data_IF_400094549146
#
_entry.id   IF_400094549146
#
_cell.length_a   1.000
_cell.length_b   1.000
_cell.length_c   1.000
_cell.angle_alpha   90.00
_cell.angle_beta   90.00
_cell.angle_gamma   90.00
#
_symmetry.space_group_name_H-M   'P 1'
#
loop_
_entity.id
_entity.type
_entity.pdbx_description
1 polymer ?
#
# COMPACT_ATOMS: atom_id res chain seq x y z
N UNK A 1 13.42 4.84 5.53
CA UNK A 1 12.77 4.23 6.68
C UNK A 1 11.67 5.09 7.49
N UNK A 2 11.02 4.05 7.38
CA UNK A 2 9.83 4.64 8.21
C UNK A 2 8.98 3.24 9.26
N UNK A 3 8.44 3.43 10.50
CA UNK A 3 7.98 2.14 11.00
C UNK A 3 6.58 2.84 11.39
N UNK A 4 5.48 2.06 10.70
CA UNK A 4 3.81 2.54 10.44
C UNK A 4 3.18 2.17 11.66
N UNK A 5 3.58 1.17 12.96
CA UNK A 5 3.33 1.26 14.31
C UNK A 5 4.09 0.85 15.43
N UNK A 6 3.97 1.89 15.98
CA UNK A 6 3.89 2.15 17.15
C UNK A 6 2.95 2.45 18.33
N UNK A 7 2.66 1.72 18.95
CA UNK A 7 1.53 1.52 19.49
C UNK A 7 1.24 2.58 20.78
N UNK A 8 0.28 3.19 21.04
CA UNK A 8 0.27 4.24 22.04
C UNK A 8 -1.11 4.61 22.56
N UNK A 9 -2.26 3.89 22.04
CA UNK A 9 -3.60 3.52 22.66
C UNK A 9 -3.89 2.30 22.16
N UNK A 10 -4.42 1.48 23.12
CA UNK A 10 -5.41 0.20 22.54
C UNK A 10 -6.22 -0.25 23.43
N UNK A 11 -7.51 -0.35 22.81
CA UNK A 11 -8.97 -1.13 23.48
C UNK A 11 -9.18 -0.21 24.78
N UNK A 12 -8.99 0.71 24.54
CA UNK A 12 -9.44 1.55 26.35
C UNK A 12 -7.92 1.99 27.15
N UNK A 13 -6.91 1.82 26.69
CA UNK A 13 -5.72 1.80 27.41
C UNK A 13 -4.76 2.43 26.52
N UNK A 14 -4.40 3.64 27.08
CA UNK A 14 -3.28 4.62 27.21
C UNK A 14 -1.59 4.11 27.40
N UNK A 15 -1.10 3.82 26.37
CA UNK A 15 0.49 3.40 27.02
C UNK A 15 0.88 4.55 27.64
N UNK A 16 1.77 4.61 28.48
CA UNK A 16 2.27 5.44 29.45
C UNK A 16 3.19 6.60 28.51
N UNK A 17 3.30 7.87 29.05
CA UNK A 17 4.00 9.19 27.68
C UNK A 17 5.37 8.06 28.00
N UNK A 18 5.59 8.32 28.81
CA UNK A 18 7.40 7.82 29.13
C UNK A 18 7.74 6.80 28.37
N UNK A 19 7.22 5.71 28.28
CA UNK A 19 7.20 4.47 27.47
C UNK A 19 7.17 4.56 26.17
N UNK A 20 6.00 5.57 25.67
CA UNK A 20 5.91 6.19 23.99
C UNK A 20 7.16 6.97 23.28
N UNK A 21 7.99 7.89 24.29
CA UNK A 21 8.71 8.30 24.64
C UNK A 21 9.99 7.65 24.50
N UNK A 22 10.31 6.91 25.21
CA UNK A 22 11.43 5.76 24.95
C UNK A 22 11.28 5.50 23.50
N UNK A 23 10.29 4.81 23.39
CA UNK A 23 9.69 3.79 21.98
C UNK A 23 10.37 4.98 20.55
N UNK A 24 9.93 6.68 20.72
CA UNK A 24 10.35 7.37 19.56
C UNK A 24 11.73 7.60 19.97
N UNK A 25 12.45 7.90 21.45
CA UNK A 25 14.06 7.58 21.25
C UNK A 25 14.68 6.57 20.48
N UNK A 26 14.49 5.28 20.85
CA UNK A 26 14.96 4.32 20.28
C UNK A 26 14.75 4.01 19.39
N UNK A 27 13.58 4.15 18.42
CA UNK A 27 13.53 4.24 16.90
C UNK A 27 14.14 5.30 16.01
N UNK A 28 14.02 6.63 16.46
CA UNK A 28 15.20 7.64 16.23
C UNK A 28 16.60 7.15 15.87
N UNK A 29 17.28 6.79 17.24
CA UNK A 29 18.48 6.20 17.64
C UNK A 29 18.77 4.97 16.36
N UNK A 30 17.97 3.93 16.05
CA UNK A 30 18.39 2.72 14.93
C UNK A 30 17.75 3.26 13.82
N UNK A 31 18.00 4.82 13.40
CA UNK A 31 17.48 5.17 12.25
C UNK A 31 16.50 5.33 11.58
N UNK A 32 15.06 5.30 12.11
CA UNK A 32 14.35 5.28 11.21
C UNK A 32 13.57 6.80 11.01
N UNK A 33 13.02 7.95 10.47
CA UNK A 33 13.18 8.78 10.31
C UNK A 33 11.58 9.15 10.46
N UNK A 34 10.62 8.57 10.20
CA UNK A 34 9.31 8.89 9.90
C UNK A 34 8.26 7.40 10.64
N UNK A 35 7.97 7.93 12.40
CA UNK A 35 7.26 7.29 12.83
C UNK A 35 5.57 7.67 12.76
N UNK A 36 4.86 6.29 12.54
CA UNK A 36 3.28 6.51 13.11
C UNK A 36 3.23 5.79 14.34
N UNK A 37 2.53 6.77 15.01
CA UNK A 37 1.84 6.44 16.32
C UNK A 37 0.53 6.00 15.90
N UNK A 38 0.10 4.60 16.37
CA UNK A 38 -1.22 4.22 16.49
C UNK A 38 -1.90 4.03 17.38
N UNK A 39 -2.87 4.50 17.12
CA UNK A 39 -4.10 4.08 18.60
C UNK A 39 -5.16 3.05 17.87
N UNK A 40 -5.32 2.01 18.38
CA UNK A 40 -5.65 0.47 18.52
C UNK A 40 -7.27 0.99 18.89
N UNK A 41 -8.14 0.94 18.53
CA UNK A 41 -9.80 0.64 18.36
C UNK A 41 -10.39 -0.61 18.15
N UNK A 42 -10.84 -1.08 19.80
CA UNK A 42 -11.60 -2.57 19.32
C UNK A 42 -12.84 -2.74 18.53
N UNK A 43 -13.51 -3.84 18.44
CA UNK A 43 -15.04 -3.91 18.11
C UNK A 43 -16.10 -3.10 19.24
N UNK A 44 -15.81 -3.53 20.10
CA UNK A 44 -16.99 -2.62 21.18
C UNK A 44 -16.93 -0.80 20.86
N UNK A 45 -16.09 -0.39 20.74
CA UNK A 45 -15.69 1.05 20.38
C UNK A 45 -16.02 1.66 19.20
N UNK A 46 -15.78 0.77 18.04
CA UNK A 46 -15.99 0.91 17.04
C UNK A 46 -18.17 0.90 16.89
N UNK A 47 -18.62 0.18 17.73
CA UNK A 47 -20.14 -0.90 17.93
C UNK A 47 -20.69 0.36 18.80
N UNK A 48 -20.14 1.70 19.73
CA UNK A 48 -20.56 2.36 20.62
C UNK A 48 -20.98 3.61 19.80
N UNK A 49 -22.01 4.32 19.72
CA UNK A 49 -22.16 5.87 19.65
C UNK A 49 -20.96 6.94 19.83
N UNK A 50 -20.12 6.22 20.85
CA UNK A 50 -19.20 7.57 21.03
C UNK A 50 -18.36 7.87 20.11
N UNK A 51 -17.66 8.73 20.14
CA UNK A 51 -16.70 9.46 19.16
C UNK A 51 -16.04 8.72 19.52
N UNK A 52 -15.01 8.47 17.97
CA UNK A 52 -13.49 7.98 17.96
C UNK A 52 -12.51 8.33 19.04
N UNK A 53 -11.54 7.90 19.48
CA UNK A 53 -10.39 8.62 20.12
C UNK A 53 -9.44 9.39 18.93
N UNK A 54 -9.32 11.11 19.49
CA UNK A 54 -9.11 11.63 18.59
C UNK A 54 -7.13 11.65 18.26
N UNK A 55 -6.80 11.79 17.12
CA UNK A 55 -5.08 11.29 17.01
C UNK A 55 -4.31 11.97 18.44
N UNK A 56 -3.02 11.25 19.05
CA UNK A 56 -2.54 11.59 19.89
C UNK A 56 -1.33 12.28 19.56
N UNK A 57 -1.43 13.04 19.96
CA UNK A 57 -0.01 13.59 18.82
C UNK A 57 1.41 13.86 20.21
N UNK A 58 2.33 14.30 20.16
CA UNK A 58 3.75 13.93 21.05
C UNK A 58 4.81 14.95 20.11
N UNK A 59 5.11 15.70 20.89
CA UNK A 59 6.39 16.50 20.51
C UNK A 59 7.54 15.79 20.50
N UNK A 60 8.58 15.80 19.34
CA UNK A 60 9.60 15.41 19.37
C UNK A 60 10.80 15.83 19.94
N UNK A 61 11.17 15.04 20.91
CA UNK A 61 11.89 15.46 21.94
C UNK A 61 12.93 15.89 21.52
N UNK A 62 13.43 17.52 22.17
CA UNK A 62 14.13 18.35 21.69
C UNK A 62 15.97 18.16 21.42
N UNK A 63 16.07 16.64 22.34
CA UNK A 63 17.28 15.87 21.89
C UNK A 63 17.50 15.53 20.46
N UNK A 64 16.37 14.62 20.16
CA UNK A 64 16.13 13.81 19.08
C UNK A 64 16.14 15.27 17.56
N UNK A 65 15.64 16.03 18.00
CA UNK A 65 15.60 17.30 17.20
C UNK A 65 17.45 17.70 16.65
N UNK A 66 18.22 17.97 17.81
CA UNK A 66 19.54 18.29 17.78
C UNK A 66 20.10 17.28 17.41
N UNK A 67 19.95 16.16 17.54
CA UNK A 67 21.09 15.01 16.80
C UNK A 67 20.48 14.39 15.31
N UNK A 68 19.14 14.97 15.11
CA UNK A 68 19.01 14.94 13.43
C UNK A 68 19.57 15.93 12.76
N UNK A 69 19.72 17.59 13.34
CA UNK A 69 20.16 18.18 12.70
C UNK A 69 21.53 18.30 12.68
N UNK A 70 22.44 18.03 13.73
CA UNK A 70 23.55 17.30 13.17
C UNK A 70 24.02 16.40 12.04
N UNK A 71 23.06 15.24 12.15
CA UNK A 71 23.02 14.44 11.04
C UNK A 71 22.39 14.95 9.61
N UNK A 72 22.18 16.05 9.25
CA UNK A 72 21.32 16.39 9.03
C UNK A 72 20.04 15.16 7.63
N UNK A 73 19.70 14.82 9.08
CA UNK A 73 18.34 13.73 9.00
C UNK A 73 16.84 14.90 9.80
N UNK A 74 15.80 13.90 9.36
CA UNK A 74 14.61 15.05 9.84
C UNK A 74 13.76 13.57 10.22
N UNK A 75 13.36 14.11 11.87
CA UNK A 75 12.51 13.10 12.18
C UNK A 75 10.33 13.52 12.03
N UNK A 76 10.17 12.81 11.25
CA UNK A 76 8.64 13.42 11.16
C UNK A 76 7.56 11.85 11.74
N UNK A 77 6.67 12.55 13.17
CA UNK A 77 5.53 12.07 13.15
C UNK A 77 4.50 11.80 12.60
N UNK A 78 3.81 10.86 12.46
CA UNK A 78 2.41 10.55 11.73
C UNK A 78 1.76 10.04 13.02
N UNK A 79 0.02 9.93 12.72
CA UNK A 79 -0.84 9.35 13.63
C UNK A 79 -1.60 8.63 12.36
N UNK A 80 -2.03 7.20 13.60
CA UNK A 80 -2.40 6.02 12.69
C UNK A 80 -4.12 5.68 12.99
N UNK A 81 -4.71 5.26 12.80
CA UNK A 81 -5.90 5.16 13.21
C UNK A 81 -6.20 3.40 13.05
N UNK A 82 -5.97 2.30 13.47
CA UNK A 82 -5.98 1.16 13.27
C UNK A 82 -7.45 0.74 14.17
N UNK A 83 -8.97 -0.25 13.29
CA UNK A 83 -9.15 -0.53 13.62
C UNK A 83 -9.71 -2.43 13.72
N UNK A 84 -10.41 -2.93 14.63
CA UNK A 84 -10.48 -4.47 14.44
C UNK A 84 -12.49 -4.45 14.01
N UNK A 85 -12.56 -5.32 13.11
CA UNK A 85 -13.78 -4.61 12.07
C UNK A 85 -14.90 -6.16 12.27
N UNK A 86 -16.00 -6.15 12.90
CA UNK A 86 -16.75 -7.55 12.66
C UNK A 86 -17.68 -7.31 11.73
N UNK A 87 -18.22 -5.72 11.76
CA UNK A 87 -19.64 -5.37 10.92
C UNK A 87 -19.02 -4.52 9.77
N UNK A 88 -19.67 -4.59 8.74
CA UNK A 88 -20.07 -3.88 7.99
C UNK A 88 -20.07 -2.21 8.28
N UNK A 89 -20.87 -2.14 9.08
CA UNK A 89 -21.24 -0.67 10.28
C UNK A 89 -19.91 0.12 10.79
N UNK A 90 -19.20 -0.96 11.50
CA UNK A 90 -18.09 -0.30 11.73
C UNK A 90 -16.62 -0.45 11.06
N UNK A 91 -16.80 -0.67 9.61
CA UNK A 91 -16.12 -0.72 8.36
C UNK A 91 -16.55 0.88 8.01
N UNK A 92 -17.28 1.16 7.74
CA UNK A 92 -18.32 2.28 7.27
C UNK A 92 -17.68 3.46 8.66
N UNK A 93 -17.88 3.15 9.67
CA UNK A 93 -17.28 3.91 10.85
C UNK A 93 -15.61 3.92 10.73
N UNK A 94 -15.15 3.03 10.66
CA UNK A 94 -14.19 3.61 10.73
C UNK A 94 -13.09 4.62 9.23
N UNK A 95 -13.90 4.16 8.17
CA UNK A 95 -13.71 5.11 7.13
C UNK A 95 -13.71 6.15 6.94
N UNK A 96 -15.85 6.42 7.11
CA UNK A 96 -15.93 7.81 7.02
C UNK A 96 -16.35 8.75 8.29
N UNK A 97 -15.39 8.03 8.97
CA UNK A 97 -15.67 9.19 10.42
C UNK A 97 -14.72 10.64 10.26
N UNK A 98 -15.25 11.82 10.71
CA UNK A 98 -14.58 13.19 10.67
C UNK A 98 -13.37 13.08 11.40
N UNK A 99 -13.71 12.15 12.58
CA UNK A 99 -12.43 12.23 12.95
C UNK A 99 -11.20 10.90 12.38
N UNK A 100 -11.64 9.86 11.90
CA UNK A 100 -10.48 9.38 10.98
C UNK A 100 -10.15 9.70 9.96
N UNK A 101 -10.64 11.34 9.40
CA UNK A 101 -9.68 11.82 7.95
C UNK A 101 -8.85 13.15 9.01
N UNK A 102 -8.91 13.03 10.23
CA UNK A 102 -7.71 13.76 11.34
C UNK A 102 -6.68 12.99 10.81
N UNK A 103 -6.78 11.79 10.91
CA UNK A 103 -5.52 10.59 11.02
C UNK A 103 -4.56 10.96 9.72
N UNK A 104 -3.67 10.45 9.56
CA UNK A 104 -2.80 10.25 8.85
C UNK A 104 -2.54 9.51 7.71
N UNK A 105 -2.50 7.97 8.83
CA UNK A 105 -2.92 6.41 8.06
C UNK A 105 -3.99 5.87 8.65
N UNK A 106 -4.80 5.29 8.33
CA UNK A 106 -6.00 4.68 8.46
C UNK A 106 -5.36 2.76 7.91
N UNK A 107 -5.85 2.16 8.85
CA UNK A 107 -5.43 0.89 9.22
C UNK A 107 -7.13 -0.15 9.22
N UNK A 108 -7.37 -1.95 8.71
CA UNK A 108 -8.59 -2.54 9.14
C UNK A 108 -7.62 -3.50 9.35
N UNK A 109 -8.33 -3.96 10.65
CA UNK A 109 -8.06 -5.83 10.64
C UNK A 109 -9.38 -6.30 10.70
N UNK A 110 -9.87 -7.10 9.10
CA UNK A 110 -11.09 -7.78 8.86
C UNK A 110 -11.50 -9.43 9.92
N UNK A 111 -12.32 -8.84 10.55
CA UNK A 111 -13.18 -10.74 11.29
C UNK A 111 -13.00 -11.42 10.73
N UNK A 112 -13.34 -11.69 9.00
CA UNK A 112 -14.06 -12.26 8.12
C UNK A 112 -13.83 -11.72 6.74
N UNK A 113 -13.30 -12.46 5.96
CA UNK A 113 -13.41 -12.77 4.29
C UNK A 113 -14.20 -11.59 3.64
N UNK A 114 -15.92 -12.13 4.04
CA UNK A 114 -16.97 -10.94 3.23
C UNK A 114 -16.48 -9.67 3.76
N UNK A 115 -16.28 -9.58 5.17
CA UNK A 115 -15.57 -8.06 5.43
C UNK A 115 -14.45 -7.39 4.58
N UNK A 116 -13.59 -8.11 4.47
CA UNK A 116 -12.55 -7.65 3.73
C UNK A 116 -12.48 -7.65 2.84
N UNK A 117 -13.28 -8.10 1.67
CA UNK A 117 -13.92 -7.71 0.40
C UNK A 117 -14.49 -6.02 0.33
N UNK A 118 -15.17 -6.02 1.57
CA UNK A 118 -16.44 -4.67 1.59
C UNK A 118 -15.22 -3.52 2.35
N UNK A 119 -14.23 -4.16 2.54
CA UNK A 119 -13.10 -2.89 2.61
C UNK A 119 -12.84 -2.57 1.82
N UNK A 120 -11.74 -3.26 1.20
CA UNK A 120 -10.81 -2.73 -0.29
C UNK A 120 -12.16 -2.55 -0.74
N UNK A 121 -12.95 -2.73 -1.36
CA UNK A 121 -13.70 -2.25 -3.00
C UNK A 121 -14.62 -0.90 -2.16
N UNK A 122 -14.77 -0.50 -0.68
CA UNK A 122 -15.11 1.11 -0.28
C UNK A 122 -14.05 1.84 -0.57
N UNK A 123 -12.90 1.45 0.14
CA UNK A 123 -11.87 2.36 -0.17
C UNK A 123 -11.45 2.76 1.15
N UNK A 124 -10.43 3.93 1.20
CA UNK A 124 -10.57 4.54 2.84
C UNK A 124 -9.94 4.00 3.77
N UNK A 125 -9.42 2.76 3.16
CA UNK A 125 -8.01 1.95 4.46
C UNK A 125 -6.45 2.19 3.48
N UNK A 126 -5.41 2.37 4.29
CA UNK A 126 -4.10 2.58 3.83
C UNK A 126 -3.39 1.12 3.98
N UNK A 127 -4.26 0.40 4.84
CA UNK A 127 -3.01 -0.94 5.42
C UNK A 127 -3.85 -1.89 5.84
N UNK A 128 -3.77 -3.00 5.85
CA UNK A 128 -4.71 -4.17 5.91
C UNK A 128 -3.55 -4.89 7.63
N UNK A 129 -3.86 -5.20 8.71
CA UNK A 129 -3.37 -5.51 9.46
C UNK A 129 -3.76 -6.63 10.34
N UNK A 130 -2.78 -7.83 10.33
CA UNK A 130 -3.50 -9.24 11.45
C UNK A 130 -2.46 -9.10 12.59
N UNK A 131 -3.08 -9.03 13.67
CA UNK A 131 -2.28 -9.02 14.95
C UNK A 131 -1.12 -10.59 15.17
N UNK A 132 -1.80 -11.45 14.10
CA UNK A 132 -0.95 -12.75 14.46
C UNK A 132 0.09 -13.68 15.59
N UNK A 133 -0.87 -12.46 16.66
CA UNK A 133 -0.42 -13.78 17.75
C UNK A 133 -1.80 -14.27 18.88
N UNK A 134 -2.66 -14.20 17.66
CA UNK A 134 -4.02 -14.93 18.30
C UNK A 134 -4.72 -15.34 16.67
N UNK A 135 -5.78 -16.67 17.36
CA UNK A 135 -6.46 -17.32 15.87
C UNK A 135 -6.75 -16.12 14.92
N UNK A 136 -6.81 -16.11 14.21
CA UNK A 136 -7.76 -15.09 12.97
C UNK A 136 -7.65 -15.70 11.45
N UNK A 137 -9.10 -15.51 11.42
CA UNK A 137 -9.30 -15.66 9.84
C UNK A 137 -8.82 -14.99 8.69
N UNK A 138 -7.26 -15.61 8.65
CA UNK A 138 -6.56 -14.94 7.29
C UNK A 138 -6.97 -15.32 5.99
N UNK A 139 -6.85 -14.22 5.35
CA UNK A 139 -7.46 -13.39 3.92
C UNK A 139 -7.00 -14.98 3.09
N UNK A 140 -7.79 -15.14 2.20
CA UNK A 140 -7.42 -16.16 0.59
C UNK A 140 -6.78 -15.45 -0.19
N UNK A 141 -5.93 -15.91 -0.77
CA UNK A 141 -4.96 -15.42 -1.43
C UNK A 141 -5.34 -14.21 -2.83
N UNK A 142 -6.78 -14.56 -3.07
CA UNK A 142 -7.77 -13.59 -4.23
C UNK A 142 -8.00 -12.50 -3.39
N UNK A 143 -8.01 -12.07 -2.65
CA UNK A 143 -8.56 -11.16 -1.83
C UNK A 143 -7.24 -10.22 -1.71
N UNK A 144 -5.78 -10.95 -1.02
CA UNK A 144 -4.36 -10.01 -1.33
C UNK A 144 -4.42 -9.63 -2.12
N UNK A 145 -4.45 -10.66 -3.36
CA UNK A 145 -3.86 -9.57 -4.65
C UNK A 145 -5.11 -8.56 -4.85
N UNK A 146 -6.26 -8.70 -4.34
CA UNK A 146 -6.91 -7.57 -4.90
C UNK A 146 -6.86 -6.57 -3.65
N UNK A 147 -6.69 -6.39 -2.92
CA UNK A 147 -5.93 -5.23 -2.07
C UNK A 147 -4.86 -5.20 -2.11
N UNK A 148 -3.89 -5.18 -2.91
CA UNK A 148 -2.57 -4.96 -3.74
C UNK A 148 -3.39 -4.35 -5.07
N UNK A 149 -4.05 -4.92 -6.04
CA UNK A 149 -4.44 -3.83 -7.04
C UNK A 149 -4.92 -2.39 -6.86
N UNK A 150 -5.84 -2.45 -5.46
CA UNK A 150 -6.35 -1.03 -4.95
C UNK A 150 -5.25 -0.43 -4.61
N UNK A 151 -4.07 -0.60 -3.98
CA UNK A 151 -2.69 0.51 -3.43
C UNK A 151 -3.12 -0.10 -2.04
N UNK A 152 -3.59 -0.82 -1.46
CA UNK A 152 -3.70 -1.34 -0.16
C UNK A 152 -2.85 -2.10 0.41
N UNK A 153 -2.20 -1.95 1.35
CA UNK A 153 -0.42 -2.87 1.36
C UNK A 153 -1.12 -3.82 3.13
N UNK A 154 -0.13 -4.85 2.89
CA UNK A 154 -0.80 -5.84 3.90
C UNK A 154 0.33 -6.07 5.27
N UNK A 155 0.38 -5.66 6.70
CA UNK A 155 1.25 -5.46 7.52
C UNK A 155 1.66 -6.51 8.24
N UNK A 156 2.92 -6.61 8.43
CA UNK A 156 3.51 -7.82 8.75
C UNK A 156 4.12 -7.20 10.00
N UNK A 157 3.94 -7.65 11.39
CA UNK A 157 4.08 -6.82 12.86
C UNK A 157 5.26 -7.62 12.81
N UNK A 158 6.39 -7.19 13.17
CA UNK A 158 7.88 -8.14 13.01
C UNK A 158 8.03 -8.23 14.55
N UNK A 159 7.38 -7.87 15.55
CA UNK A 159 8.12 -7.83 16.83
C UNK A 159 7.17 -9.15 17.31
N UNK A 160 5.91 -9.44 16.52
CA UNK A 160 5.44 -10.66 17.00
C UNK A 160 6.28 -12.13 16.92
N UNK A 161 7.40 -12.11 15.54
CA UNK A 161 8.35 -13.17 15.54
C UNK A 161 9.50 -12.86 16.87
N UNK A 162 9.26 -12.27 17.62
CA UNK A 162 10.60 -11.95 18.88
C UNK A 162 9.70 -12.23 19.67
N UNK A 163 8.50 -12.51 20.21
CA UNK A 163 7.68 -12.77 21.18
C UNK A 163 7.60 -14.08 21.65
N UNK A 164 7.24 -14.76 22.87
CA UNK A 164 6.52 -16.25 22.92
C UNK A 164 5.61 -16.84 21.75
N UNK A 165 5.06 -16.22 21.32
CA UNK A 165 3.95 -16.78 19.99
C UNK A 165 4.91 -17.07 18.37
N UNK A 166 6.17 -16.38 18.58
CA UNK A 166 6.92 -16.72 17.35
C UNK A 166 6.45 -17.44 16.28
N UNK A 167 6.44 -18.71 16.69
CA UNK A 167 6.47 -20.09 15.39
C UNK A 167 5.07 -19.78 15.16
N UNK A 168 3.55 -19.12 15.71
CA UNK A 168 2.38 -19.06 15.25
C UNK A 168 2.24 -18.03 14.30
N UNK A 169 3.28 -16.95 14.52
CA UNK A 169 3.54 -15.88 13.87
C UNK A 169 4.04 -16.01 12.37
N UNK A 170 5.53 -16.39 12.45
CA UNK A 170 5.36 -17.38 11.45
C UNK A 170 5.36 -17.88 10.53
N UNK A 171 4.14 -18.64 10.80
CA UNK A 171 3.25 -19.54 10.42
C UNK A 171 2.21 -18.59 9.60
N UNK A 172 1.57 -17.96 10.41
CA UNK A 172 0.34 -17.12 9.94
C UNK A 172 1.06 -15.85 8.68
N UNK A 173 2.26 -15.29 8.65
CA UNK A 173 3.19 -14.59 7.95
C UNK A 173 3.54 -14.95 6.45
N UNK A 174 3.95 -16.57 6.92
CA UNK A 174 4.19 -17.46 5.60
C UNK A 174 2.94 -17.75 4.61
N UNK A 175 1.76 -17.67 5.45
CA UNK A 175 0.46 -18.00 4.43
C UNK A 175 0.06 -16.90 3.70
N UNK A 176 0.23 -15.57 4.61
CA UNK A 176 -0.58 -14.21 4.14
C UNK A 176 0.52 -14.35 2.58
N UNK A 177 2.05 -14.52 2.46
CA UNK A 177 3.10 -14.01 1.71
C UNK A 177 2.96 -14.88 0.66
N UNK A 178 2.77 -16.39 0.96
CA UNK A 178 2.90 -17.78 -0.12
C UNK A 178 2.86 -17.33 -1.54
N UNK A 179 1.95 -16.94 -2.18
CA UNK A 179 1.68 -16.52 -3.72
C UNK A 179 2.28 -14.88 -3.79
N UNK A 180 2.13 -14.17 -2.99
CA UNK A 180 2.10 -12.36 -3.39
C UNK A 180 3.60 -12.44 -3.15
N UNK A 181 4.38 -11.84 -3.49
CA UNK A 181 5.77 -10.64 -3.71
C UNK A 181 5.72 -9.46 -3.66
N UNK A 182 5.01 -8.66 -3.23
CA UNK A 182 4.93 -7.58 -3.29
C UNK A 182 3.69 -6.73 -2.75
N UNK A 183 3.62 -5.46 -1.96
CA UNK A 183 2.25 -5.50 -1.27
C UNK A 183 2.45 -5.52 0.20
N UNK A 184 3.50 -5.71 0.82
CA UNK A 184 3.36 -5.97 1.79
C UNK A 184 4.26 -5.15 3.19
N UNK A 185 4.19 -4.95 4.18
CA UNK A 185 5.27 -3.84 4.85
C UNK A 185 5.52 -4.06 5.94
N UNK A 186 6.86 -4.15 6.53
CA UNK A 186 7.13 -4.84 8.03
C UNK A 186 6.26 -3.36 9.46
N UNK A 187 6.60 -3.80 10.15
CA UNK A 187 6.25 -2.55 11.34
C UNK A 187 6.34 -3.18 12.72
N UNK A 188 7.06 -2.54 13.13
CA UNK A 188 7.11 -2.76 14.89
C UNK A 188 6.08 -3.53 15.97
N UNK A 189 4.54 -2.95 15.51
CA UNK A 189 3.80 -3.13 16.37
C UNK A 189 3.73 -3.69 17.76
N UNK A 190 4.67 -2.93 18.46
CA UNK A 190 4.93 -2.70 19.67
C UNK A 190 4.41 -1.42 21.02
N UNK A 191 4.00 -1.57 21.91
CA UNK A 191 3.85 -0.52 22.70
C UNK A 191 5.24 -0.38 23.43
N UNK A 192 6.58 -1.15 23.46
CA UNK A 192 7.39 -1.38 24.69
C UNK A 192 8.85 -1.16 23.12
N UNK A 193 9.61 -0.51 24.08
CA UNK A 193 10.79 -0.08 23.27
C UNK A 193 11.69 -1.45 23.11
N UNK A 194 11.68 -2.32 23.87
CA UNK A 194 12.68 -3.28 24.01
C UNK A 194 12.49 -4.18 22.34
N UNK A 195 10.80 -4.11 21.99
CA UNK A 195 11.26 -4.93 20.57
C UNK A 195 11.26 -4.71 19.46
N UNK A 196 11.45 -2.55 19.50
CA UNK A 196 11.86 -2.36 18.25
C UNK A 196 13.34 -2.47 18.14
N UNK A 197 13.76 -3.21 16.03
CA UNK A 197 14.63 -3.42 15.88
C UNK A 197 14.83 -2.21 14.75
N UNK A 198 16.42 -2.28 14.28
CA UNK A 198 16.59 -1.26 13.33
C UNK A 198 16.30 -1.91 11.98
N UNK A 199 16.47 -0.65 11.12
CA UNK A 199 15.88 -1.27 9.84
C UNK A 199 16.40 -2.53 8.95
N UNK A 200 17.66 -2.37 9.20
CA UNK A 200 18.51 -3.72 8.75
C UNK A 200 18.46 -4.54 9.06
N UNK A 201 18.37 -5.00 10.70
CA UNK A 201 17.59 -5.94 11.53
C UNK A 201 16.14 -6.45 10.84
N UNK A 202 15.71 -5.58 10.98
CA UNK A 202 14.22 -5.93 10.13
C UNK A 202 14.52 -6.51 8.66
N UNK A 203 15.24 -5.72 8.32
CA UNK A 203 14.78 -6.33 6.68
C UNK A 203 15.48 -8.48 6.91
N UNK A 204 16.62 -8.61 7.55
CA UNK A 204 17.01 -9.65 7.63
C UNK A 204 16.11 -10.85 8.01
N UNK A 205 15.12 -9.90 8.96
CA UNK A 205 13.40 -10.73 9.22
C UNK A 205 13.06 -11.86 8.11
N UNK A 206 13.11 -10.97 7.44
CA UNK A 206 12.26 -11.35 5.88
C UNK A 206 13.05 -12.47 5.22
N UNK A 207 14.62 -13.21 6.05
CA UNK A 207 14.67 -14.42 5.28
C UNK A 207 14.59 -15.50 6.25
N UNK A 208 13.28 -15.47 6.88
CA UNK A 208 12.93 -16.17 7.86
C UNK A 208 11.50 -16.65 7.39
N UNK A 209 11.07 -15.66 6.09
CA UNK A 209 9.84 -15.92 5.16
C UNK A 209 10.13 -16.23 4.01
N UNK A 210 11.61 -16.50 3.99
CA UNK A 210 12.03 -17.24 2.47
C UNK A 210 12.12 -16.44 0.64
N UNK A 211 12.25 -14.64 1.91
CA UNK A 211 12.71 -13.81 1.18
C UNK A 211 13.83 -13.56 0.59
N UNK A 212 14.48 -13.24 -0.84
CA UNK A 212 15.32 -12.61 -1.29
C UNK A 212 15.61 -11.37 -0.66
N UNK A 213 17.14 -10.81 -0.32
CA UNK A 213 17.79 -9.77 0.46
C UNK A 213 16.85 -8.34 -0.01
N UNK A 214 16.88 -8.22 -1.55
CA UNK A 214 16.47 -7.14 -1.95
C UNK A 214 14.66 -7.00 -1.65
N UNK A 215 14.34 -7.90 -1.55
CA UNK A 215 12.82 -8.22 -1.47
C UNK A 215 12.26 -8.03 0.20
N UNK A 216 13.17 -8.18 0.89
CA UNK A 216 13.06 -7.73 2.73
C UNK A 216 13.62 -6.55 2.73
N UNK A 217 14.12 -5.83 2.07
CA UNK A 217 14.50 -4.29 2.22
C UNK A 217 13.47 -3.78 1.54
N UNK A 218 12.90 -3.63 0.80
CA UNK A 218 11.84 -3.29 0.21
C UNK A 218 10.56 -3.23 1.04
N UNK A 219 10.40 -4.31 2.21
CA UNK A 219 9.17 -4.27 2.94
C UNK A 219 9.45 -3.09 3.94
N UNK A 220 11.19 -2.67 4.27
CA UNK A 220 11.22 -1.57 5.30
C UNK A 220 11.24 -0.26 4.57
N UNK A 221 12.22 0.00 3.07
CA UNK A 221 11.78 1.00 2.73
C UNK A 221 10.71 1.36 2.10
N UNK A 222 10.70 0.65 0.67
CA UNK A 222 9.40 1.43 -0.69
C UNK A 222 8.01 0.43 0.04
N UNK A 223 8.01 -0.55 0.69
CA UNK A 223 6.51 -0.28 1.03
C UNK A 223 5.96 0.66 2.09
N UNK A 224 6.84 1.19 3.04
CA UNK A 224 6.42 2.06 3.84
C UNK A 224 5.78 3.19 3.12
N UNK A 225 6.58 3.69 1.75
CA UNK A 225 6.99 4.71 0.98
C UNK A 225 5.75 5.10 0.23
N UNK A 226 5.50 3.24 0.06
CA UNK A 226 3.97 3.49 -1.16
C UNK A 226 2.15 3.50 -0.36
N UNK A 227 2.77 3.12 0.96
CA UNK A 227 1.51 3.57 1.90
C UNK A 227 1.51 4.87 2.12
N UNK A 228 2.62 5.80 2.50
CA UNK A 228 2.50 7.29 3.32
C UNK A 228 1.78 7.64 1.66
N UNK A 229 2.76 7.53 0.28
CA UNK A 229 1.98 8.28 -0.88
C UNK A 229 0.25 7.68 -1.19
N UNK A 230 -0.24 6.60 -1.28
CA UNK A 230 -1.60 6.54 -0.87
C UNK A 230 -2.22 7.09 0.40
N UNK A 231 -2.02 6.72 1.21
CA UNK A 231 -2.65 7.82 2.26
C UNK A 231 -2.82 9.22 2.32
N UNK A 232 -1.72 10.07 1.54
CA UNK A 232 -1.83 11.41 1.09
C UNK A 232 -2.48 11.69 0.25
N UNK A 233 -3.11 10.30 -0.84
CA UNK A 233 -4.08 10.60 -1.94
C UNK A 233 -5.42 10.51 -1.67
N UNK A 234 -5.55 9.66 -0.20
CA UNK A 234 -7.01 9.46 0.30
C UNK A 234 -7.12 10.13 1.08
N UNK A 235 -6.38 11.52 1.47
CA UNK A 235 -6.53 12.87 2.08
C UNK A 235 -6.58 14.13 1.14
N UNK A 236 -5.99 14.06 0.66
CA UNK A 236 -5.72 14.99 -1.16
C UNK A 236 -6.98 14.46 -1.90
N UNK A 237 -8.32 14.57 -2.16
CA UNK A 237 -8.90 14.46 -2.82
C UNK A 237 -9.34 15.23 -4.21
N UNK A 238 -8.44 16.41 -3.90
CA UNK A 238 -8.52 17.66 -4.33
C UNK A 238 -7.10 17.55 -6.05
N UNK A 239 -6.12 16.69 -5.43
CA UNK A 239 -5.29 16.34 -6.39
C UNK A 239 -5.04 14.74 -6.59
N UNK A 240 -5.82 13.85 -6.74
CA UNK A 240 -5.74 13.07 -7.21
C UNK A 240 -6.41 12.60 -9.27
N UNK A 241 -6.47 13.49 -9.61
CA UNK A 241 -6.38 13.64 -11.12
C UNK A 241 -4.81 13.88 -12.10
N UNK A 242 -4.27 12.86 -12.07
CA UNK A 242 -2.99 13.01 -13.10
C UNK A 242 -3.67 12.39 -14.58
N UNK A 243 -3.62 13.74 -15.12
CA UNK A 243 -3.80 13.53 -16.62
C UNK A 243 -2.86 13.50 -17.32
N UNK A 244 -2.47 12.44 -17.87
CA UNK A 244 -1.37 11.67 -18.70
C UNK A 244 -2.15 11.93 -20.37
N UNK A 245 -1.77 12.79 -21.29
CA UNK A 245 -1.91 12.35 -22.53
C UNK A 245 -0.35 12.17 -23.16
N UNK A 246 -0.44 12.01 -24.33
CA UNK A 246 0.60 11.14 -25.01
C UNK A 246 1.35 12.57 -25.37
N UNK A 247 2.58 12.49 -25.71
CA UNK A 247 3.30 13.61 -25.56
C UNK A 247 3.36 14.76 -27.42
N UNK A 248 2.38 13.74 -28.05
CA UNK A 248 2.05 13.96 -29.82
C UNK A 248 1.00 14.76 -29.15
N UNK A 249 -0.40 14.75 -28.46
CA UNK A 249 -1.24 15.54 -28.14
C UNK A 249 -0.84 16.45 -27.55
N UNK A 250 -0.21 16.93 -26.96
CA UNK A 250 0.18 18.09 -25.90
C UNK A 250 -0.33 19.42 -26.91
N UNK A 251 -1.28 20.34 -26.52
CA UNK A 251 -1.04 21.94 -26.68
C UNK A 251 -0.10 22.71 -27.21
N UNK A 252 -0.18 23.42 -27.98
CA UNK A 252 1.26 23.89 -28.35
C UNK A 252 1.83 24.99 -27.23
N UNK A 253 0.79 25.85 -26.48
CA UNK A 253 1.18 26.42 -25.43
C UNK A 253 1.71 25.74 -23.89
N UNK A 254 1.69 24.56 -23.91
CA UNK A 254 1.68 23.64 -22.88
C UNK A 254 3.27 22.78 -23.27
N UNK A 255 3.96 22.89 -24.00
CA UNK A 255 5.21 22.26 -24.83
C UNK A 255 6.65 22.70 -24.25
N UNK A 256 6.43 23.35 -23.42
CA UNK A 256 7.70 24.28 -22.82
C UNK A 256 7.69 23.04 -21.35
N UNK A 257 6.50 22.37 -20.62
CA UNK A 257 6.67 21.50 -20.14
C UNK A 257 7.62 20.35 -20.13
N UNK A 258 7.61 19.83 -21.48
CA UNK A 258 8.29 18.75 -22.29
C UNK A 258 10.45 19.14 -22.67
N UNK A 259 10.35 20.51 -22.47
CA UNK A 259 11.64 20.75 -22.53
C UNK A 259 12.21 20.61 -21.34
N UNK A 260 11.45 21.33 -19.90
CA UNK A 260 11.58 21.42 -18.57
C UNK A 260 12.38 20.04 -18.01
N UNK A 261 11.45 19.33 -18.64
CA UNK A 261 11.77 17.83 -18.11
C UNK A 261 12.89 17.59 -18.27
N UNK A 262 13.57 17.43 -19.46
CA UNK A 262 14.42 17.24 -20.49
C UNK A 262 14.41 15.58 -20.71
N UNK A 263 13.28 15.15 -20.66
CA UNK A 263 13.05 13.81 -21.55
C UNK A 263 13.50 13.32 -22.59
N UNK A 264 14.11 12.80 -23.51
CA UNK A 264 14.47 12.64 -24.88
C UNK A 264 13.68 12.02 -25.47
N UNK A 265 12.82 11.98 -26.25
CA UNK A 265 12.09 11.25 -26.78
C UNK A 265 12.38 9.93 -27.61
N UNK A 266 12.32 9.11 -27.36
CA UNK A 266 12.42 7.70 -27.92
C UNK A 266 12.43 7.49 -29.15
N UNK A 267 13.19 7.91 -30.38
CA UNK A 267 12.76 7.90 -31.27
C UNK A 267 12.29 6.04 -32.13
N UNK A 268 10.78 6.41 -32.28
CA UNK A 268 10.34 4.75 -33.17
C UNK A 268 11.33 4.39 -34.27
N UNK A 269 12.05 3.02 -34.27
CA UNK A 269 13.32 3.04 -35.04
C UNK A 269 11.58 2.60 -36.59
N UNK A 270 11.53 3.17 -37.54
CA UNK A 270 10.43 3.08 -38.66
C UNK A 270 11.50 1.88 -39.40
N UNK A 271 10.67 0.81 -38.81
CA UNK A 271 10.75 -0.60 -39.97
C UNK A 271 10.28 0.08 -41.45
N UNK A 272 11.47 0.26 -42.04
CA UNK A 272 10.85 0.68 -43.48
C UNK A 272 10.22 -1.16 -44.09
N UNK A 273 8.67 -0.42 -44.10
CA UNK A 273 8.41 -1.12 -45.20
C UNK A 273 8.74 -0.84 -46.61
N UNK A 274 9.28 -2.07 -47.43
CA UNK A 274 9.43 -1.93 -48.87
C UNK A 274 8.40 -2.20 -49.73
N UNK A 275 8.26 -1.12 -50.58
CA UNK A 275 7.04 -0.61 -51.29
C UNK A 275 7.94 -1.79 -52.91
N UNK A 276 6.89 -2.79 -53.14
CA UNK A 276 7.45 -3.30 -54.67
C UNK A 276 7.64 -2.28 -55.54
N UNK A 277 8.44 -2.19 -56.52
CA UNK A 277 8.44 -1.94 -57.58
C UNK A 277 7.54 -2.36 -58.75
N UNK A 278 6.99 -1.25 -59.30
CA UNK A 278 6.29 -1.37 -60.68
C UNK A 278 7.63 -1.52 -61.88
N UNK A 279 6.75 -2.00 -62.46
CA UNK A 279 7.09 -2.45 -64.25
C UNK A 279 5.86 -2.60 -65.07
N UNK A 280 5.58 -1.88 -65.88
CA UNK A 280 5.07 -2.06 -66.91
C UNK A 280 5.94 -2.70 -68.00
N UNK A 281 5.29 -3.71 -69.12
CA UNK A 281 4.21 -3.65 -69.85
C UNK A 281 4.03 -5.33 -70.67
N UNK A 282 2.91 -5.65 -71.26
CA UNK A 282 1.98 -5.87 -71.74
C UNK A 282 2.02 -7.17 -72.47
N UNK A 283 0.50 -7.72 -73.05
CA UNK A 283 0.79 -8.75 -74.05
C UNK A 283 0.52 -10.11 -73.55
N UNK A 284 -0.75 -11.14 -73.71
CA UNK A 284 -1.58 -11.46 -74.58
C UNK A 284 -2.22 -12.80 -73.89
N UNK A 285 -3.69 -12.77 -74.06
CA UNK A 285 -4.52 -14.34 -74.46
C UNK A 285 -4.60 -14.97 -73.36
N UNK A 286 -6.39 -14.84 -72.99
CA UNK A 286 -7.36 -16.02 -72.76
C UNK A 286 -7.36 -17.32 -71.73
N UNK A 287 -8.79 -16.99 -71.50
CA UNK A 287 -9.55 -18.41 -71.14
C UNK A 287 -10.22 -18.02 -69.62
N UNK A 288 -11.62 -18.05 -69.58
CA UNK A 288 -12.36 -18.64 -68.97
C UNK A 288 -12.27 -19.30 -67.68
N UNK A 289 -12.88 -19.10 -66.44
CA UNK A 289 -14.23 -19.75 -66.12
C UNK A 289 -14.81 -19.50 -64.71
N UNK A 290 -16.36 -18.84 -64.85
CA UNK A 290 -16.85 -17.92 -63.46
C UNK A 290 -17.00 -19.69 -62.67
N UNK A 291 -17.44 -19.09 -61.13
CA UNK A 291 -18.03 -19.48 -60.19
C UNK A 291 -18.50 -18.71 -58.89
N UNK A 292 -20.06 -18.14 -58.86
CA UNK A 292 -21.01 -17.99 -58.20
C UNK A 292 -20.52 -17.61 -56.43
N UNK A 293 -20.67 -17.04 -56.10
CA UNK A 293 -21.11 -17.06 -54.46
C UNK A 293 -23.01 -17.41 -54.44
N UNK A 294 -23.13 -18.08 -52.98
CA UNK A 294 -24.40 -17.38 -52.79
C UNK A 294 -24.72 -17.34 -51.12
N UNK A 295 -25.29 -16.50 -50.97
CA UNK A 295 -25.65 -15.75 -49.59
C UNK A 295 -26.80 -16.77 -49.18
N UNK A 296 -27.19 -16.94 -48.47
CA UNK A 296 -28.51 -17.45 -47.77
C UNK A 296 -28.66 -16.64 -46.26
N UNK A 297 -30.15 -16.11 -46.43
CA UNK A 297 -30.92 -15.12 -45.54
C UNK A 297 -31.90 -16.35 -44.35
N UNK A 298 -31.84 -15.38 -43.01
CA UNK A 298 -32.59 -15.91 -42.51
C UNK A 298 -33.96 -17.43 -41.85
N UNK A 299 -33.72 -17.78 -40.85
CA UNK A 299 -35.30 -17.45 -40.14
C UNK A 299 -34.76 -18.13 -39.10
N UNK A 300 -36.45 -17.55 -38.27
CA UNK A 300 -36.30 -17.64 -36.50
C UNK A 300 -37.09 -18.48 -36.44
N UNK A 301 -37.35 -18.84 -35.08
CA UNK A 301 -38.73 -19.71 -34.53
C UNK A 301 -38.97 -20.96 -34.43
N UNK A 302 -39.28 -22.08 -33.33
CA UNK A 302 -39.75 -21.59 -32.52
C UNK A 302 -39.07 -22.11 -31.38
#
# INVERSE_FOLDING_TARGET
MSDLNIIVYENGCKTSDHEVLACIRKAFKLGFNILALNVIVGESELSTKQPLPKPIKFDIPEFCLKEARSQGRTLKLLTRLSGKVATNQQAHKLQNNPISHEYDLIAAWPCTEGLLNSIINQGGVDILFYPLTETCALPKYSSIAHAIKKGIFHELPYSALLGPKRAFALKGMRRLIYRERSGFIFSSGTASPEFIRGPLDVSFLGHLLDFTADYSRCLVWDGPASVLVHAETRRRTDRGAVMAQLLEKVPPGERWLIEATQVKPKKKKQRKLKLPRKSNEAEDDDDEDAVETPVVKRQRTE
#
